data_IF_330994690572
#
_entry.id   IF_330994690572
#
_cell.length_a   1.000
_cell.length_b   1.000
_cell.length_c   1.000
_cell.angle_alpha   90.00
_cell.angle_beta   90.00
_cell.angle_gamma   90.00
#
_symmetry.space_group_name_H-M   'P 1'
#
loop_
_entity.id
_entity.type
_entity.pdbx_description
1 polymer ?
#
# COMPACT_ATOMS: atom_id res chain seq x y z
N UNK A 1 10.99 10.67 20.61
CA UNK A 1 9.59 9.77 20.24
C UNK A 1 9.15 9.65 19.40
N UNK A 2 10.02 8.25 18.40
CA UNK A 2 9.21 8.15 17.09
C UNK A 2 7.93 7.96 17.31
N UNK A 3 7.05 8.34 16.59
CA UNK A 3 5.82 7.88 16.34
C UNK A 3 5.22 6.27 15.84
N UNK A 4 4.61 5.57 16.54
CA UNK A 4 4.91 4.48 15.71
C UNK A 4 3.29 4.46 14.65
N UNK A 5 3.25 3.42 14.23
CA UNK A 5 2.11 3.73 12.96
C UNK A 5 1.55 2.61 12.46
N UNK A 6 0.38 1.95 13.03
CA UNK A 6 -0.26 1.00 13.20
C UNK A 6 -1.46 0.70 11.52
N UNK A 7 -1.16 1.53 10.10
CA UNK A 7 -1.20 1.65 9.34
C UNK A 7 -2.95 2.34 9.35
N UNK A 8 -3.82 1.67 8.33
CA UNK A 8 -4.77 2.42 8.04
C UNK A 8 -5.53 1.84 6.73
N UNK A 9 -6.68 2.60 5.86
CA UNK A 9 -6.94 2.48 4.68
C UNK A 9 -7.41 4.10 4.39
N UNK A 10 -7.37 4.74 2.64
CA UNK A 10 -7.96 6.18 2.87
C UNK A 10 -9.36 5.48 2.98
N UNK A 11 -9.92 6.55 2.77
CA UNK A 11 -11.90 6.53 2.78
C UNK A 11 -11.64 7.34 1.51
N UNK A 12 -11.26 6.92 0.65
CA UNK A 12 -11.20 7.59 -0.85
C UNK A 12 -11.80 6.42 -1.98
N UNK A 13 -12.49 6.67 -2.83
CA UNK A 13 -13.45 6.16 -3.95
C UNK A 13 -14.88 6.54 -4.67
N UNK A 14 -15.05 5.93 -5.06
CA UNK A 14 -16.29 6.67 -5.57
C UNK A 14 -17.64 6.80 -4.33
N UNK A 15 -18.36 7.79 -4.14
CA UNK A 15 -19.17 7.93 -3.31
C UNK A 15 -20.19 6.30 -2.77
N UNK A 16 -19.74 6.25 -1.76
CA UNK A 16 -20.09 5.20 -1.19
C UNK A 16 -19.93 3.71 -1.08
N UNK A 17 -18.63 3.56 -1.71
CA UNK A 17 -17.94 1.97 -1.55
C UNK A 17 -17.52 1.76 -0.08
N UNK A 18 -17.83 0.58 0.72
CA UNK A 18 -17.52 0.10 1.77
C UNK A 18 -16.17 -0.26 1.85
N UNK A 19 -15.12 0.71 2.64
CA UNK A 19 -13.33 -0.16 2.78
C UNK A 19 -13.75 -0.84 4.13
N UNK A 20 -13.08 -1.85 4.57
CA UNK A 20 -12.95 -2.21 5.73
C UNK A 20 -11.61 -2.64 6.01
N UNK A 21 -10.79 -2.15 7.07
CA UNK A 21 -9.74 -2.47 7.72
C UNK A 21 -9.51 -2.94 8.98
N UNK A 22 -8.53 -3.74 9.27
CA UNK A 22 -8.50 -4.28 10.63
C UNK A 22 -6.79 -3.55 11.09
N UNK A 23 -6.87 -3.17 12.33
CA UNK A 23 -5.40 -2.83 12.57
C UNK A 23 -5.26 -3.54 14.09
N UNK A 24 -4.17 -3.73 14.43
CA UNK A 24 -3.63 -4.09 16.31
C UNK A 24 -3.13 -2.16 16.29
N UNK A 25 -3.97 -2.26 17.42
CA UNK A 25 -3.91 -1.46 18.57
C UNK A 25 -3.39 -1.54 19.63
N UNK A 26 -2.03 -1.49 20.40
CA UNK A 26 -1.40 -1.91 21.85
C UNK A 26 -2.42 -0.43 22.57
N UNK A 27 -2.68 -1.07 23.54
CA UNK A 27 -2.71 0.08 25.10
C UNK A 27 -1.83 1.33 24.89
N UNK A 28 -2.83 2.73 24.83
CA UNK A 28 -1.93 3.61 24.68
C UNK A 28 -2.80 4.57 23.93
N UNK A 29 -1.72 5.98 23.31
CA UNK A 29 -2.56 7.24 22.72
C UNK A 29 -2.18 7.26 20.98
N UNK A 30 -3.25 6.99 20.49
CA UNK A 30 -3.55 6.73 18.89
C UNK A 30 -4.19 8.41 18.15
N UNK A 31 -3.62 8.47 17.12
CA UNK A 31 -3.94 9.32 16.20
C UNK A 31 -4.12 8.65 15.30
N UNK A 32 -5.70 8.93 14.72
CA UNK A 32 -6.80 8.45 13.08
C UNK A 32 -6.46 9.81 12.64
N UNK A 33 -5.73 10.11 11.55
CA UNK A 33 -6.23 11.44 10.56
C UNK A 33 -6.15 10.80 8.96
N UNK A 34 -6.54 11.86 8.00
CA UNK A 34 -6.64 12.25 6.98
C UNK A 34 -5.00 12.00 6.14
N UNK A 35 -4.69 11.44 5.17
CA UNK A 35 -3.20 11.61 5.08
C UNK A 35 -3.75 12.64 3.75
N UNK A 36 -4.71 12.76 3.27
CA UNK A 36 -4.52 14.22 1.95
C UNK A 36 -4.23 15.04 2.81
N UNK A 37 -3.50 16.14 2.42
CA UNK A 37 -3.37 17.72 2.60
C UNK A 37 -4.18 18.42 2.48
N UNK A 38 -5.60 18.23 1.80
CA UNK A 38 -6.45 18.98 1.46
C UNK A 38 -7.71 18.21 2.72
N UNK A 39 -7.66 17.19 3.00
CA UNK A 39 -8.54 17.10 4.28
C UNK A 39 -9.09 17.74 5.05
N UNK A 40 -10.35 18.22 5.01
CA UNK A 40 -11.29 19.22 6.37
C UNK A 40 -11.06 18.52 7.30
N UNK A 41 -11.11 17.81 7.60
CA UNK A 41 -11.55 16.60 8.91
C UNK A 41 -9.54 16.94 9.70
N UNK A 42 -9.92 17.55 10.79
CA UNK A 42 -8.97 17.50 11.92
C UNK A 42 -8.53 15.81 12.96
N UNK A 43 -7.37 15.52 12.74
CA UNK A 43 -7.11 14.65 13.24
C UNK A 43 -7.72 14.08 14.72
N UNK A 44 -8.08 12.80 15.06
CA UNK A 44 -8.47 12.38 16.29
C UNK A 44 -7.85 11.71 17.02
N UNK A 45 -7.60 12.38 18.61
CA UNK A 45 -6.84 12.25 19.21
C UNK A 45 -7.73 10.72 19.76
N UNK A 46 -7.29 9.51 20.37
CA UNK A 46 -7.66 8.54 21.05
C UNK A 46 -6.92 7.63 21.86
N UNK A 47 -7.21 6.95 22.87
CA UNK A 47 -6.77 6.32 23.93
C UNK A 47 -7.43 4.62 23.84
N UNK A 48 -6.54 4.11 23.57
CA UNK A 48 -7.00 2.27 23.89
C UNK A 48 -6.38 2.08 25.39
N UNK A 49 -7.21 1.53 25.93
CA UNK A 49 -7.08 1.59 27.72
C UNK A 49 -6.89 -0.19 27.87
N UNK A 50 -7.62 -0.90 26.96
CA UNK A 50 -7.37 -2.33 26.85
C UNK A 50 -5.73 -2.85 26.81
N UNK A 51 -5.45 -3.43 27.35
CA UNK A 51 -4.18 -4.06 27.09
C UNK A 51 -4.23 -5.27 25.85
N UNK A 52 -3.34 -5.25 24.69
CA UNK A 52 -3.62 -6.11 23.97
C UNK A 52 -3.47 -7.39 24.30
N UNK A 53 -4.18 -8.56 23.62
CA UNK A 53 -4.28 -9.81 24.01
C UNK A 53 -2.84 -10.63 23.80
N UNK A 54 -2.13 -11.25 24.12
CA UNK A 54 -1.22 -11.56 24.25
C UNK A 54 -1.53 -12.86 22.94
N UNK A 55 -2.79 -13.09 22.30
CA UNK A 55 -2.91 -14.11 21.23
C UNK A 55 -4.38 -13.42 20.78
N UNK A 56 -4.55 -12.91 19.39
CA UNK A 56 -5.37 -12.47 19.04
C UNK A 56 -5.44 -13.37 17.50
N UNK A 57 -6.56 -13.73 17.16
CA UNK A 57 -7.11 -14.53 15.97
C UNK A 57 -6.85 -13.76 14.92
N UNK A 58 -5.67 -13.45 14.23
CA UNK A 58 -5.89 -13.10 12.60
C UNK A 58 -6.75 -13.10 11.51
N UNK A 59 -7.40 -12.19 10.82
CA UNK A 59 -8.11 -12.26 10.01
C UNK A 59 -7.77 -13.32 9.17
N UNK A 60 -8.83 -14.24 8.00
CA UNK A 60 -8.78 -15.20 7.54
C UNK A 60 -7.92 -14.10 6.20
N UNK A 61 -6.78 -14.79 5.90
CA UNK A 61 -6.13 -13.67 4.42
C UNK A 61 -5.21 -14.69 3.48
N UNK A 62 -5.97 -14.60 1.93
CA UNK A 62 -5.67 -15.71 0.83
C UNK A 62 -4.13 -15.08 0.13
N UNK A 63 -4.09 -13.20 0.18
CA UNK A 63 -3.05 -13.08 -0.60
C UNK A 63 -1.68 -12.49 1.12
N UNK A 64 -0.73 -13.06 1.15
CA UNK A 64 -0.01 -11.99 1.61
C UNK A 64 1.04 -11.03 0.82
N UNK A 65 1.35 -9.65 1.71
CA UNK A 65 2.19 -8.81 1.32
C UNK A 65 3.07 -8.67 2.12
N UNK A 66 4.40 -8.84 1.87
CA UNK A 66 5.99 -8.54 3.13
C UNK A 66 6.10 -7.11 2.50
N UNK A 67 6.17 -5.91 2.92
CA UNK A 67 6.80 -4.80 2.62
C UNK A 67 8.39 -4.93 3.41
N UNK A 68 9.38 -5.18 2.61
CA UNK A 68 10.63 -4.84 3.25
C UNK A 68 11.40 -3.72 2.67
N UNK A 69 12.81 -3.13 3.38
CA UNK A 69 13.62 -1.71 2.74
C UNK A 69 13.67 -2.52 1.03
N UNK A 70 13.14 -1.30 0.49
CA UNK A 70 13.45 -1.23 -0.84
C UNK A 70 12.31 -2.56 -2.08
N UNK A 71 12.17 -3.20 -1.46
CA UNK A 71 11.46 -4.50 -1.96
C UNK A 71 9.63 -4.51 -1.50
N UNK A 72 8.60 -4.93 -2.39
CA UNK A 72 7.61 -5.31 -2.07
C UNK A 72 7.23 -7.23 -2.74
N UNK A 73 6.54 -8.02 -1.91
CA UNK A 73 6.46 -9.43 -2.58
C UNK A 73 4.96 -9.56 -2.34
N UNK A 74 4.34 -10.23 -3.29
CA UNK A 74 3.12 -10.45 -3.41
C UNK A 74 2.96 -11.88 -3.64
N UNK A 75 2.20 -12.70 -2.86
CA UNK A 75 2.15 -13.83 -3.11
C UNK A 75 1.11 -14.68 -2.50
N UNK A 76 0.31 -15.73 -3.16
CA UNK A 76 -0.82 -16.48 -2.73
C UNK A 76 -1.74 -16.30 -3.67
N UNK A 77 -3.40 -16.42 -3.54
CA UNK A 77 -4.53 -16.21 -4.32
C UNK A 77 -4.45 -15.22 -5.64
N UNK A 78 -3.87 -15.29 -6.45
CA UNK A 78 -3.93 -14.09 -7.56
C UNK A 78 -5.03 -14.58 -8.43
N UNK A 79 -6.22 -14.61 -8.35
CA UNK A 79 -7.13 -14.76 -8.94
C UNK A 79 -8.37 -13.19 -8.91
N UNK A 80 -9.22 -13.57 -10.07
CA UNK A 80 -10.42 -12.43 -10.11
C UNK A 80 -11.21 -13.05 -8.74
N UNK A 81 -12.02 -11.94 -7.56
CA UNK A 81 -12.62 -12.40 -6.14
C UNK A 81 -12.39 -10.81 -5.44
N UNK A 82 -13.18 -11.57 -4.29
CA UNK A 82 -12.69 -10.66 -3.25
C UNK A 82 -12.03 -11.02 -2.23
N UNK A 83 -10.65 -10.81 -2.10
CA UNK A 83 -9.55 -11.24 -1.29
C UNK A 83 -9.47 -10.43 -0.06
N UNK A 84 -8.90 -10.93 1.02
CA UNK A 84 -8.14 -9.91 1.96
C UNK A 84 -6.89 -10.00 1.85
N UNK A 85 -5.68 -9.21 1.85
CA UNK A 85 -4.84 -8.98 2.12
C UNK A 85 -4.39 -9.12 3.32
N UNK A 86 -3.24 -9.77 3.97
CA UNK A 86 -2.48 -9.64 4.81
C UNK A 86 -1.05 -8.86 4.28
N UNK A 87 -1.19 -7.92 5.15
CA UNK A 87 0.09 -6.56 4.74
C UNK A 87 0.88 -6.47 5.51
N UNK A 88 2.50 -7.04 6.10
CA UNK A 88 3.24 -6.81 6.73
C UNK A 88 3.85 -6.27 6.26
N UNK A 89 4.80 -5.08 7.43
CA UNK A 89 5.57 -4.33 6.98
C UNK A 89 6.96 -5.37 7.92
N UNK A 90 7.99 -5.72 7.32
CA UNK A 90 9.19 -6.05 7.76
C UNK A 90 9.78 -5.39 7.36
N UNK A 91 10.08 -4.26 6.81
CA UNK A 91 11.56 -3.35 6.90
C UNK A 91 11.78 -2.35 8.00
N UNK A 92 12.81 -2.37 8.16
CA UNK A 92 13.68 -1.31 9.28
C UNK A 92 12.93 0.25 9.13
N UNK A 93 11.96 0.58 7.93
CA UNK A 93 11.53 1.74 7.44
C UNK A 93 10.27 1.62 7.35
N UNK A 94 9.38 2.94 7.83
CA UNK A 94 8.00 3.07 7.34
C UNK A 94 7.80 3.09 6.03
N UNK A 95 6.53 2.04 5.72
CA UNK A 95 6.46 1.14 4.29
C UNK A 95 4.65 1.36 4.57
N UNK A 96 4.39 1.86 2.82
CA UNK A 96 2.50 1.54 2.56
C UNK A 96 2.65 0.70 1.27
N UNK A 97 1.15 0.55 0.64
CA UNK A 97 1.11 -0.25 -0.22
C UNK A 97 0.41 0.97 -0.96
N UNK A 98 0.45 1.09 -1.96
CA UNK A 98 -0.47 1.68 -2.92
C UNK A 98 -0.38 0.45 -3.78
N UNK A 99 -1.77 0.30 -4.38
CA UNK A 99 -1.99 -0.92 -5.28
C UNK A 99 -3.26 -0.36 -6.76
N UNK A 100 -2.47 -0.11 -7.68
CA UNK A 100 -2.68 -0.09 -8.91
C UNK A 100 -2.88 -0.93 -9.54
N UNK A 101 -4.50 -1.17 -10.89
CA UNK A 101 -4.36 -1.93 -12.12
C UNK A 101 -3.87 -1.18 -13.15
N UNK A 102 -3.17 -2.13 -13.85
CA UNK A 102 -3.21 -1.31 -15.29
C UNK A 102 -4.18 -1.88 -16.32
N UNK A 103 -4.42 -0.56 -16.74
CA UNK A 103 -5.42 -0.42 -17.71
C UNK A 103 -5.18 -0.38 -19.16
N UNK A 104 -3.94 -0.27 -19.46
CA UNK A 104 -3.22 -0.34 -20.80
C UNK A 104 -3.01 -1.39 -21.64
N UNK A 105 -2.49 -1.48 -22.87
CA UNK A 105 -1.74 -2.84 -23.45
C UNK A 105 -0.17 -3.15 -23.61
N UNK A 106 0.73 -2.82 -23.05
CA UNK A 106 1.82 -2.87 -22.87
C UNK A 106 1.99 -4.19 -21.65
N UNK A 107 3.13 -4.36 -22.20
CA UNK A 107 3.34 -5.87 -21.59
C UNK A 107 4.63 -5.42 -20.46
N UNK A 108 3.44 -4.87 -18.92
CA UNK A 108 4.30 -4.49 -17.96
C UNK A 108 5.12 -5.38 -17.06
N UNK A 109 6.11 -5.53 -16.77
CA UNK A 109 6.94 -6.17 -15.63
C UNK A 109 7.70 -5.02 -15.31
N UNK A 110 8.38 -5.88 -13.93
CA UNK A 110 9.30 -4.86 -13.22
C UNK A 110 10.41 -3.72 -13.76
N UNK A 111 10.51 -4.72 -14.42
CA UNK A 111 12.08 -4.01 -15.52
C UNK A 111 11.35 -2.63 -16.39
N UNK A 112 10.43 -2.75 -17.16
CA UNK A 112 9.54 -1.73 -17.40
C UNK A 112 9.13 -0.63 -16.45
N UNK A 113 8.54 -1.09 -15.13
CA UNK A 113 8.31 0.15 -14.40
C UNK A 113 9.74 0.17 -13.47
N UNK A 114 10.74 0.04 -13.73
CA UNK A 114 12.04 0.86 -13.13
C UNK A 114 12.89 1.53 -13.93
N UNK A 115 12.14 1.45 -15.44
CA UNK A 115 12.18 2.20 -16.55
C UNK A 115 11.37 3.24 -16.43
N UNK A 116 10.75 3.19 -16.58
CA UNK A 116 9.48 4.61 -16.03
C UNK A 116 10.03 5.08 -14.74
N UNK A 117 10.11 4.96 -13.86
CA UNK A 117 10.30 5.77 -12.45
C UNK A 117 11.40 6.36 -12.85
N UNK A 118 11.97 6.04 -13.51
CA UNK A 118 13.65 6.31 -13.50
C UNK A 118 13.60 7.61 -14.22
N UNK A 119 12.71 7.18 -15.25
CA UNK A 119 12.28 8.11 -16.43
C UNK A 119 11.46 9.85 -15.49
N UNK A 120 10.38 9.33 -14.59
CA UNK A 120 10.07 10.16 -13.69
C UNK A 120 10.92 11.26 -13.02
N UNK A 121 11.61 10.39 -12.12
CA UNK A 121 12.73 11.22 -11.06
C UNK A 121 13.87 12.15 -11.96
N UNK A 122 14.45 11.77 -13.26
CA UNK A 122 14.97 12.08 -14.22
C UNK A 122 14.25 13.41 -15.24
N UNK A 123 12.86 13.37 -15.70
CA UNK A 123 11.86 14.21 -15.79
C UNK A 123 11.99 13.87 -17.65
N UNK A 124 12.64 12.94 -17.60
CA UNK A 124 12.49 12.35 -19.11
C UNK A 124 11.49 11.82 -19.37
N UNK A 125 11.18 11.68 -20.92
CA UNK A 125 9.48 10.81 -21.25
C UNK A 125 9.79 9.53 -20.84
N UNK A 126 8.67 9.24 -20.33
CA UNK A 126 7.74 8.10 -20.19
C UNK A 126 8.38 6.96 -21.19
N UNK A 127 8.80 5.70 -21.27
CA UNK A 127 8.61 4.43 -21.62
C UNK A 127 7.35 4.08 -22.33
N UNK A 128 7.60 4.01 -24.19
CA UNK A 128 6.47 3.39 -24.31
C UNK A 128 5.48 4.27 -24.71
N UNK A 129 5.18 5.69 -24.02
CA UNK A 129 4.22 6.52 -24.16
C UNK A 129 3.26 5.76 -23.03
N UNK A 130 3.57 5.31 -21.83
CA UNK A 130 3.25 4.77 -20.63
C UNK A 130 3.23 5.94 -20.06
N UNK A 131 1.84 6.61 -19.40
CA UNK A 131 0.76 7.78 -18.87
C UNK A 131 0.33 7.56 -17.10
N UNK A 132 0.78 7.03 -16.42
CA UNK A 132 0.32 6.80 -14.95
C UNK A 132 -1.03 7.55 -14.88
N UNK A 133 -1.20 8.80 -14.94
CA UNK A 133 -2.70 9.55 -15.03
C UNK A 133 -3.64 8.76 -15.47
N UNK A 134 -3.54 8.22 -17.08
CA UNK A 134 -4.45 7.52 -17.75
C UNK A 134 -4.76 5.87 -17.55
N UNK A 135 -2.83 5.51 -17.57
CA UNK A 135 -3.13 4.35 -17.69
C UNK A 135 -3.05 3.24 -16.29
N UNK A 136 -3.08 3.77 -15.13
CA UNK A 136 -3.40 2.91 -13.92
C UNK A 136 -4.56 3.80 -12.60
N UNK A 137 -5.22 2.58 -12.30
CA UNK A 137 -6.64 2.67 -11.77
C UNK A 137 -6.04 2.00 -10.45
N UNK A 138 -6.46 3.29 -9.55
CA UNK A 138 -5.91 3.29 -8.12
C UNK A 138 -7.30 1.91 -7.65
N UNK A 139 -6.82 1.11 -6.99
CA UNK A 139 -7.47 -0.20 -6.40
C UNK A 139 -7.68 -0.02 -4.69
N UNK A 140 -6.48 0.22 -4.53
CA UNK A 140 -6.34 -0.01 -2.86
C UNK A 140 -5.09 0.71 -2.53
N UNK A 141 -5.43 1.54 -0.87
CA UNK A 141 -4.17 1.69 -0.53
C UNK A 141 -4.22 1.33 1.10
N UNK A 142 -2.81 0.80 1.45
CA UNK A 142 -2.87 0.82 3.01
C UNK A 142 -2.01 1.99 3.24
N UNK A 143 -2.39 2.36 4.60
CA UNK A 143 -1.35 3.99 5.18
C UNK A 143 -0.39 3.52 5.60
N UNK A 144 0.79 4.60 6.29
CA UNK A 144 1.91 3.78 6.55
C UNK A 144 1.70 3.09 7.97
N UNK A 145 2.76 2.08 7.72
CA UNK A 145 2.97 0.85 8.86
C UNK A 145 4.52 1.35 9.40
N UNK A 146 4.66 1.05 10.71
CA UNK A 146 5.46 1.03 11.75
C UNK A 146 6.23 -0.38 11.15
N UNK A 147 7.60 -0.75 11.11
CA UNK A 147 8.55 -1.97 11.41
C UNK A 147 7.41 -3.23 12.38
N UNK A 148 7.30 -4.24 11.81
CA UNK A 148 6.38 -5.16 12.86
C UNK A 148 5.21 -5.03 12.64
N UNK A 149 4.46 -4.36 12.10
CA UNK A 149 2.57 -4.12 11.77
C UNK A 149 1.88 -4.95 10.53
N UNK A 150 1.29 -5.44 11.05
CA UNK A 150 0.77 -6.16 10.58
C UNK A 150 -1.39 -4.99 9.78
N UNK A 151 -1.25 -5.00 8.29
CA UNK A 151 -2.41 -4.52 8.55
C UNK A 151 -3.52 -5.56 7.38
N UNK A 152 -4.58 -5.58 7.91
CA UNK A 152 -5.84 -6.77 7.12
C UNK A 152 -6.56 -5.88 6.09
N UNK A 153 -6.38 -5.68 4.73
CA UNK A 153 -7.08 -4.71 3.66
C UNK A 153 -7.93 -5.91 2.97
N UNK A 154 -9.33 -5.63 2.66
CA UNK A 154 -10.15 -5.87 1.94
C UNK A 154 -10.24 -5.53 0.56
N UNK A 155 -10.14 -6.45 -0.43
CA UNK A 155 -9.88 -5.87 -1.92
C UNK A 155 -10.63 -6.69 -2.74
N UNK A 156 -11.03 -5.89 -4.04
CA UNK A 156 -11.98 -6.51 -4.87
C UNK A 156 -11.04 -7.00 -6.05
N UNK A 157 -10.35 -7.85 -6.61
CA UNK A 157 -9.91 -8.23 -7.74
C UNK A 157 -10.54 -8.11 -9.02
N UNK A 158 -9.85 -7.91 -10.07
CA UNK A 158 -9.95 -8.23 -11.69
C UNK A 158 -9.05 -8.59 -12.51
N UNK A 159 -9.41 -9.62 -13.39
CA UNK A 159 -8.03 -10.50 -14.14
C UNK A 159 -7.43 -9.23 -15.41
N UNK A 160 -6.55 -9.27 -14.69
CA UNK A 160 -5.29 -7.85 -15.20
C UNK A 160 -3.62 -7.94 -14.42
N UNK A 161 -2.83 -6.92 -14.98
CA UNK A 161 -1.61 -6.57 -14.60
C UNK A 161 -2.02 -5.82 -13.52
N UNK A 162 -1.29 -5.54 -12.41
CA UNK A 162 -1.19 -4.88 -11.37
C UNK A 162 0.09 -4.46 -10.94
N UNK A 163 0.04 -3.52 -10.28
CA UNK A 163 1.49 -2.54 -9.90
C UNK A 163 1.01 -2.52 -8.43
N UNK A 164 2.02 -3.11 -7.21
CA UNK A 164 2.28 -2.65 -6.06
C UNK A 164 3.23 -1.43 -6.20
N UNK A 165 3.40 -0.39 -5.47
CA UNK A 165 4.51 0.26 -5.05
C UNK A 165 4.19 1.23 -3.41
N UNK A 166 5.93 1.65 -2.83
CA UNK A 166 5.48 2.38 -2.08
C UNK A 166 6.07 3.90 -2.04
N UNK A 167 6.03 4.64 -2.21
CA UNK A 167 6.38 6.11 -2.24
C UNK A 167 6.74 7.56 -0.71
N UNK A 168 6.84 6.03 0.46
CA UNK A 168 7.49 6.37 1.33
C UNK A 168 8.62 7.03 1.58
N UNK A 169 9.12 8.35 1.71
CA UNK A 169 10.35 9.02 1.47
C UNK A 169 11.43 8.61 2.44
N UNK A 170 12.44 8.54 1.68
CA UNK A 170 14.17 7.62 2.36
C UNK A 170 14.18 9.00 3.56
N UNK A 171 14.52 8.46 5.10
CA UNK A 171 14.89 9.82 6.15
C UNK A 171 16.40 10.20 5.48
N UNK A 172 16.28 11.86 5.30
CA UNK A 172 17.14 12.12 5.34
C UNK A 172 17.92 12.80 3.89
N UNK A 173 17.23 11.63 2.82
CA UNK A 173 17.09 12.16 1.23
C UNK A 173 16.14 12.75 0.75
N UNK A 174 14.81 12.07 1.30
CA UNK A 174 13.85 12.36 0.75
C UNK A 174 13.50 11.66 -0.70
N UNK A 175 14.08 10.68 -1.23
CA UNK A 175 13.95 9.94 -1.97
C UNK A 175 13.27 9.10 -1.67
N UNK A 176 11.71 8.72 -2.78
CA UNK A 176 11.13 8.16 -2.32
C UNK A 176 11.18 6.20 -2.75
N UNK A 177 10.52 5.23 -2.20
CA UNK A 177 11.12 4.12 -1.85
C UNK A 177 11.03 3.33 -3.19
N UNK A 178 9.69 3.71 -4.09
CA UNK A 178 9.42 3.21 -5.17
C UNK A 178 10.50 3.32 -6.43
N UNK A 179 11.17 5.04 -6.63
CA UNK A 179 12.52 4.94 -6.69
C UNK A 179 13.95 4.44 -6.90
N UNK A 180 13.83 3.70 -5.19
CA UNK A 180 14.85 2.66 -5.48
C UNK A 180 14.43 1.36 -5.46
N UNK A 181 13.78 0.81 -5.87
CA UNK A 181 13.26 -0.54 -6.14
C UNK A 181 11.90 -0.95 -5.69
N UNK A 182 11.21 -0.11 -4.58
CA UNK A 182 9.66 -0.50 -4.25
C UNK A 182 9.03 -0.64 -5.20
N UNK A 183 8.87 -1.25 -5.81
CA UNK A 183 7.84 -1.91 -6.58
C UNK A 183 7.78 -3.32 -6.70
N UNK A 184 6.24 -4.07 -7.18
CA UNK A 184 6.10 -5.33 -7.79
C UNK A 184 4.88 -5.32 -8.66
N UNK A 185 5.57 -5.75 -9.88
CA UNK A 185 4.46 -5.73 -11.04
C UNK A 185 4.05 -7.13 -11.14
N UNK A 186 2.43 -7.24 -11.09
CA UNK A 186 2.16 -9.29 -10.58
C UNK A 186 0.98 -8.96 -11.86
N UNK A 187 0.53 -10.48 -11.80
CA UNK A 187 -1.10 -10.58 -13.27
C UNK A 187 -1.66 -11.35 -11.68
N UNK A 188 -2.95 -10.79 -11.61
CA UNK A 188 -4.07 -11.47 -11.59
C UNK A 188 -4.87 -12.47 -12.49
N UNK A 189 -5.38 -13.20 -12.22
CA UNK A 189 -5.88 -13.95 -13.39
C UNK A 189 -7.59 -14.35 -12.92
N UNK A 190 -7.95 -14.96 -14.25
CA UNK A 190 -9.46 -15.38 -14.50
C UNK A 190 -9.58 -16.31 -13.80
#
# INVERSE_FOLDING_TARGET
HQAAYAGGTVIGGPEGSPRSIVLDLTEGTWIAWADEPSAPQAPVIFTVTGAFPNEVAEPESDIAVTLVDFGINVDGNLVAGDHTLAIENQGAEPHFLLLDRYLGDLDLDNDFMTAALEAEMSGAAMPDGFDPETDLESVAISLTQSTGTTTWLEVSLVAGTYLATCFFPTAGTGVPHAMMGMHQVFTVTG
#
